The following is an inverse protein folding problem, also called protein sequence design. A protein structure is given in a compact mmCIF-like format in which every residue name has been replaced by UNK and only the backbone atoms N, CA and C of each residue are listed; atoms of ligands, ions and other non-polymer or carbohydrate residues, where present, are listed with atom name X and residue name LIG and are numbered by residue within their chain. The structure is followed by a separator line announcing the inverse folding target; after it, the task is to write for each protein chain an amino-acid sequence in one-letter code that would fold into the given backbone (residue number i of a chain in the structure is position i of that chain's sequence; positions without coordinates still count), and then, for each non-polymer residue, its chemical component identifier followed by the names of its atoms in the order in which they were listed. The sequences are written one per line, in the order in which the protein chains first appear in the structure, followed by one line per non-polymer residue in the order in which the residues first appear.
data_IF_213842608814
#
_entry.id   IF_213842608814
#
_cell.length_a   1.000
_cell.length_b   1.000
_cell.length_c   1.000
_cell.angle_alpha   90.00
_cell.angle_beta   90.00
_cell.angle_gamma   90.00
#
_symmetry.space_group_name_H-M   'P 1'
#
loop_
_entity.id
_entity.type
_entity.pdbx_description
1 polymer ?
#
# COMPACT_ATOMS: atom_id res chain seq x y z
N UNK A 1 -35.85 63.30 -1.21
CA UNK A 1 -34.57 62.58 -1.21
C UNK A 1 -34.75 61.47 0.34
N UNK A 2 -34.82 60.23 -0.57
CA UNK A 2 -34.78 58.88 0.21
C UNK A 2 -33.30 58.20 0.14
N UNK A 3 -32.98 58.51 1.37
CA UNK A 3 -31.91 57.76 2.00
C UNK A 3 -31.78 56.63 2.25
N UNK A 4 -31.43 55.35 1.64
CA UNK A 4 -31.32 53.64 1.54
C UNK A 4 -30.28 53.43 2.34
N UNK A 5 -30.41 52.96 3.78
CA UNK A 5 -29.39 51.87 4.44
C UNK A 5 -29.25 50.70 3.97
N UNK A 6 -28.14 50.14 3.24
CA UNK A 6 -27.90 49.67 2.81
C UNK A 6 -27.48 48.95 4.58
N UNK A 7 -27.50 47.33 4.79
CA UNK A 7 -27.43 46.96 5.82
C UNK A 7 -26.30 45.63 5.50
N UNK A 8 -24.90 45.52 5.65
CA UNK A 8 -23.60 44.85 5.45
C UNK A 8 -23.82 43.48 6.22
N UNK A 9 -24.97 42.43 6.36
CA UNK A 9 -24.72 41.22 7.28
C UNK A 9 -23.48 40.76 7.01
N UNK A 10 -21.97 40.96 7.79
CA UNK A 10 -21.01 40.27 7.95
C UNK A 10 -21.21 39.30 8.72
N UNK A 11 -21.37 37.89 7.49
CA UNK A 11 -20.97 36.30 7.90
C UNK A 11 -19.59 36.21 8.71
N UNK A 12 -19.20 36.17 10.00
CA UNK A 12 -18.36 35.62 10.42
C UNK A 12 -18.21 34.06 10.11
N UNK A 13 -17.37 33.27 9.14
CA UNK A 13 -17.30 32.15 8.74
C UNK A 13 -16.31 31.91 10.26
N UNK A 14 -16.91 31.24 11.68
CA UNK A 14 -15.83 30.95 12.54
C UNK A 14 -15.55 29.05 12.00
N UNK A 15 -14.81 29.32 11.56
CA UNK A 15 -13.66 28.15 11.23
C UNK A 15 -13.44 27.47 12.52
N UNK A 16 -14.20 26.60 13.00
CA UNK A 16 -13.84 25.86 13.99
C UNK A 16 -12.54 25.01 14.11
N UNK A 17 -11.48 25.11 14.82
CA UNK A 17 -10.49 24.31 14.66
C UNK A 17 -10.99 22.86 14.59
N UNK A 18 -10.52 21.84 14.27
CA UNK A 18 -10.87 20.72 14.48
C UNK A 18 -10.12 20.21 15.43
N UNK A 19 -11.32 20.05 16.53
CA UNK A 19 -10.57 19.54 17.84
C UNK A 19 -9.48 18.42 18.15
N UNK A 20 -8.52 18.24 18.72
CA UNK A 20 -7.83 17.17 18.79
C UNK A 20 -8.92 16.42 19.65
N UNK A 21 -8.66 15.17 19.46
CA UNK A 21 -9.14 13.97 20.59
C UNK A 21 -8.40 14.33 21.70
N UNK A 22 -9.39 14.67 22.74
CA UNK A 22 -8.33 14.24 24.14
C UNK A 22 -9.31 13.61 25.06
N UNK A 23 -8.66 13.03 26.28
CA UNK A 23 -9.09 11.76 26.90
C UNK A 23 -10.80 12.01 27.23
N UNK A 24 -11.49 13.06 27.31
CA UNK A 24 -12.83 13.35 27.69
C UNK A 24 -13.71 12.77 26.20
N UNK A 25 -13.17 13.22 25.67
CA UNK A 25 -13.96 12.74 24.31
C UNK A 25 -13.72 11.17 23.77
N UNK A 26 -11.86 10.65 23.82
CA UNK A 26 -12.25 9.43 23.88
C UNK A 26 -13.10 8.44 25.19
N UNK A 27 -12.78 9.30 26.24
CA UNK A 27 -13.56 8.09 27.13
C UNK A 27 -14.96 8.01 26.39
N UNK A 28 -15.64 9.07 26.19
CA UNK A 28 -17.08 9.26 25.78
C UNK A 28 -17.58 8.37 24.49
N UNK A 29 -16.13 8.42 23.87
CA UNK A 29 -16.39 7.61 22.32
C UNK A 29 -16.16 6.15 22.62
N UNK A 30 -15.03 5.37 23.66
CA UNK A 30 -14.92 4.14 23.93
C UNK A 30 -16.63 4.38 24.61
N UNK A 31 -17.48 4.53 25.83
CA UNK A 31 -18.68 3.88 26.24
C UNK A 31 -19.70 3.83 25.01
N UNK A 32 -19.85 4.64 23.81
CA UNK A 32 -20.54 4.49 22.90
C UNK A 32 -20.26 3.16 22.02
N UNK A 33 -18.59 3.17 22.04
CA UNK A 33 -17.96 1.58 20.93
C UNK A 33 -18.71 0.51 21.73
N UNK A 34 -18.58 0.45 23.31
CA UNK A 34 -19.35 -0.77 23.85
C UNK A 34 -20.55 -1.28 24.03
N UNK A 35 -21.59 0.18 23.79
CA UNK A 35 -23.34 -0.13 23.39
C UNK A 35 -22.86 -0.57 21.64
N UNK A 36 -22.51 -0.49 20.93
CA UNK A 36 -21.99 -0.41 19.19
C UNK A 36 -21.66 -2.11 19.37
N UNK A 37 -20.67 -2.45 20.16
CA UNK A 37 -19.93 -3.66 20.32
C UNK A 37 -21.13 -4.60 20.54
N UNK A 38 -21.92 -4.63 21.78
CA UNK A 38 -22.94 -5.32 22.18
C UNK A 38 -23.79 -5.36 21.02
N UNK A 39 -24.38 -4.37 20.29
CA UNK A 39 -25.47 -4.24 19.27
C UNK A 39 -24.94 -5.01 18.05
N UNK A 40 -23.40 -5.14 17.92
CA UNK A 40 -23.15 -5.53 16.75
C UNK A 40 -23.04 -7.61 17.38
N UNK A 41 -23.70 -7.66 18.35
CA UNK A 41 -22.86 -9.28 18.74
C UNK A 41 -22.18 -9.65 19.76
N UNK A 42 -21.16 -8.39 20.05
CA UNK A 42 -20.01 -9.09 20.64
C UNK A 42 -20.37 -9.43 22.53
N UNK A 43 -19.98 -10.45 22.76
CA UNK A 43 -20.39 -10.75 24.25
C UNK A 43 -19.66 -9.75 25.18
N UNK A 44 -20.70 -9.77 26.42
CA UNK A 44 -20.33 -8.35 27.24
C UNK A 44 -19.05 -8.25 28.08
N UNK A 45 -18.99 -9.82 28.07
CA UNK A 45 -17.55 -10.17 28.74
C UNK A 45 -16.40 -9.79 28.05
N UNK A 46 -16.08 -10.33 26.73
CA UNK A 46 -15.36 -9.64 25.99
C UNK A 46 -14.72 -8.03 25.71
N UNK A 47 -16.08 -7.52 25.58
CA UNK A 47 -16.17 -6.01 25.67
C UNK A 47 -15.45 -5.39 26.74
N UNK A 48 -16.33 -5.93 28.08
CA UNK A 48 -15.20 -5.45 29.62
C UNK A 48 -13.93 -6.24 29.80
N UNK A 49 -13.82 -7.08 29.60
CA UNK A 49 -12.36 -7.73 29.67
C UNK A 49 -11.18 -6.61 28.72
N UNK A 50 -11.52 -6.22 27.51
CA UNK A 50 -10.58 -5.94 26.40
C UNK A 50 -10.89 -4.33 25.99
N UNK A 51 -12.28 -3.24 25.99
CA UNK A 51 -12.68 -2.73 25.59
C UNK A 51 -12.53 -1.32 26.97
N UNK A 52 -12.01 -1.95 27.98
CA UNK A 52 -11.90 -0.71 29.54
C UNK A 52 -10.21 -0.25 29.52
N UNK A 53 -9.68 -1.39 29.04
CA UNK A 53 -8.38 -0.95 29.19
C UNK A 53 -7.33 -0.38 27.80
N UNK A 54 -8.76 -0.19 27.14
CA UNK A 54 -8.00 0.81 25.73
C UNK A 54 -7.62 2.41 26.30
N UNK A 55 -6.34 2.43 25.53
CA UNK A 55 -5.99 4.02 25.81
C UNK A 55 -5.43 4.59 24.46
N UNK A 56 -5.52 6.29 24.68
CA UNK A 56 -5.31 6.81 23.34
C UNK A 56 -4.22 7.12 23.21
N UNK A 57 -3.83 6.76 22.30
CA UNK A 57 -2.41 6.72 21.75
C UNK A 57 -2.54 8.03 20.11
N UNK A 58 -1.70 9.17 20.84
CA UNK A 58 -1.44 10.32 20.32
C UNK A 58 -0.93 10.36 18.97
N UNK A 59 0.57 9.20 19.65
CA UNK A 59 1.25 9.24 18.01
C UNK A 59 0.24 8.46 17.19
N UNK A 60 -0.60 7.69 17.31
CA UNK A 60 -1.48 7.04 16.05
C UNK A 60 -2.00 8.14 15.34
N UNK A 61 -2.81 9.30 16.39
CA UNK A 61 -3.17 10.22 15.30
C UNK A 61 -2.34 10.93 14.67
N UNK A 62 -1.16 11.37 14.87
CA UNK A 62 -0.08 11.96 14.52
C UNK A 62 0.34 11.59 13.34
N UNK A 63 0.57 10.13 13.25
CA UNK A 63 1.03 9.28 11.60
C UNK A 63 -0.22 8.95 11.16
N UNK A 64 -1.19 9.06 11.84
CA UNK A 64 -2.81 8.80 10.54
C UNK A 64 -2.61 10.27 9.56
N UNK A 65 -2.42 11.38 10.66
CA UNK A 65 -2.40 12.49 9.59
C UNK A 65 -1.23 12.72 8.82
N UNK A 66 -0.02 12.60 9.13
CA UNK A 66 0.99 12.59 8.25
C UNK A 66 1.55 11.55 7.03
N UNK A 67 0.89 10.17 7.57
CA UNK A 67 1.11 8.98 6.44
C UNK A 67 1.92 9.02 5.53
N UNK A 68 3.21 9.31 6.38
CA UNK A 68 4.30 9.41 5.53
C UNK A 68 4.74 8.12 4.82
N UNK A 69 4.23 6.95 4.66
CA UNK A 69 4.40 6.11 3.23
C UNK A 69 4.05 6.42 2.06
N UNK A 70 3.50 7.85 2.10
CA UNK A 70 3.04 8.38 0.75
C UNK A 70 4.20 9.58 0.42
N UNK A 71 4.75 9.79 1.10
CA UNK A 71 5.71 10.56 0.71
C UNK A 71 7.21 10.43 0.03
N UNK A 72 7.49 8.89 -0.11
CA UNK A 72 8.75 8.65 -0.52
C UNK A 72 8.48 8.45 -2.20
N UNK A 73 9.91 8.86 -2.93
CA UNK A 73 10.20 8.92 -4.28
C UNK A 73 10.25 7.50 -4.87
N UNK A 74 9.84 6.65 -5.65
CA UNK A 74 10.06 5.32 -6.42
C UNK A 74 11.28 4.81 -5.86
N UNK A 75 12.24 5.43 -6.49
CA UNK A 75 13.87 5.17 -6.42
C UNK A 75 14.38 4.94 -4.54
N UNK A 76 13.90 5.72 -3.79
CA UNK A 76 13.93 5.72 -2.71
C UNK A 76 13.45 4.46 -1.71
N UNK A 77 12.39 4.56 -2.21
CA UNK A 77 11.18 3.35 -1.53
C UNK A 77 11.56 1.98 -2.45
N UNK A 78 11.93 1.69 -3.63
CA UNK A 78 12.44 0.54 -4.12
C UNK A 78 14.17 -0.11 -3.51
N UNK A 79 15.10 1.09 -3.45
CA UNK A 79 16.32 0.79 -3.19
C UNK A 79 15.94 0.31 -1.24
N UNK A 80 15.45 1.00 -0.60
CA UNK A 80 14.94 0.48 0.40
C UNK A 80 14.55 -0.84 0.99
N UNK A 81 13.17 -0.79 -0.18
CA UNK A 81 12.75 -2.38 0.13
C UNK A 81 13.42 -3.61 -0.34
N UNK A 82 14.08 -2.90 -1.45
CA UNK A 82 14.78 -4.79 -2.05
C UNK A 82 16.04 -4.10 -2.61
N UNK A 83 16.45 -4.24 -0.80
CA UNK A 83 18.51 -4.38 -0.56
C UNK A 83 19.21 -5.42 -0.68
N UNK A 84 20.40 -5.00 -1.18
CA UNK A 84 21.00 -6.54 -1.08
C UNK A 84 21.21 -7.50 0.42
N UNK A 85 20.87 -6.87 1.46
CA UNK A 85 20.66 -7.34 2.67
C UNK A 85 19.67 -8.04 2.99
N UNK A 86 17.85 -7.48 2.44
CA UNK A 86 17.13 -8.28 2.63
C UNK A 86 16.96 -9.37 1.35
N UNK A 87 17.61 -9.37 0.59
CA UNK A 87 17.67 -10.41 -0.34
C UNK A 87 18.17 -11.01 -0.02
N UNK A 88 19.35 -11.28 0.61
CA UNK A 88 20.75 -12.66 1.19
C UNK A 88 19.54 -13.26 2.40
N UNK A 89 18.79 -12.49 2.98
CA UNK A 89 18.09 -12.90 4.10
C UNK A 89 17.08 -13.87 3.98
N UNK A 90 16.36 -12.76 2.68
CA UNK A 90 15.02 -13.82 1.92
C UNK A 90 15.48 -15.01 1.37
N UNK A 91 16.38 -15.10 0.98
CA UNK A 91 17.49 -16.33 0.08
C UNK A 91 17.24 -17.41 1.74
N UNK A 92 18.22 -16.85 2.34
CA UNK A 92 18.35 -17.90 4.05
C UNK A 92 16.70 -18.55 3.87
N UNK A 93 15.89 -17.52 4.29
CA UNK A 93 14.61 -18.08 4.78
C UNK A 93 13.87 -18.52 4.18
N UNK A 94 14.23 -18.80 2.56
CA UNK A 94 13.84 -19.39 1.33
C UNK A 94 14.53 -20.61 1.64
N UNK A 95 15.75 -21.39 2.05
CA UNK A 95 16.32 -21.84 2.23
C UNK A 95 15.51 -22.81 2.97
N UNK A 96 15.79 -22.20 4.43
CA UNK A 96 15.56 -22.69 6.20
C UNK A 96 14.22 -23.19 6.10
N UNK A 97 12.48 -22.78 4.91
CA UNK A 97 11.46 -23.13 5.35
C UNK A 97 11.27 -23.49 3.60
N UNK A 98 12.00 -24.33 3.36
CA UNK A 98 11.88 -25.17 1.60
C UNK A 98 11.07 -25.95 1.83
N UNK A 99 10.52 -27.12 2.46
CA UNK A 99 10.01 -27.69 2.44
C UNK A 99 8.07 -27.53 3.46
N UNK A 100 8.11 -26.35 4.25
CA UNK A 100 6.67 -25.40 4.05
C UNK A 100 6.38 -24.66 2.91
N UNK A 101 7.31 -24.34 1.91
CA UNK A 101 6.96 -23.51 1.08
C UNK A 101 6.73 -24.09 -0.13
N UNK A 102 7.52 -25.13 -0.58
CA UNK A 102 7.15 -26.44 -1.34
C UNK A 102 5.46 -27.21 -1.02
N UNK A 103 5.17 -27.09 0.29
CA UNK A 103 3.59 -27.83 0.55
C UNK A 103 2.84 -26.50 -0.23
N UNK A 104 3.29 -25.62 0.40
CA UNK A 104 2.05 -24.15 0.45
C UNK A 104 2.03 -23.59 -1.29
N UNK A 105 3.44 -23.86 -1.73
CA UNK A 105 3.23 -23.82 -3.37
C UNK A 105 2.33 -24.83 -3.99
N UNK A 106 2.43 -26.10 -3.28
CA UNK A 106 1.51 -27.45 -4.18
C UNK A 106 0.08 -27.00 -3.75
N UNK A 107 -0.35 -26.84 -2.40
CA UNK A 107 -1.17 -26.50 -2.23
C UNK A 107 -2.33 -25.52 -2.46
N UNK A 108 -1.49 -23.80 -2.64
CA UNK A 108 -2.12 -22.55 -2.81
C UNK A 108 -2.27 -22.59 -4.34
N UNK A 109 -0.97 -22.56 -4.69
CA UNK A 109 -0.22 -22.35 -6.16
C UNK A 109 0.57 -21.28 -5.92
N UNK A 110 1.18 -20.59 -4.87
CA UNK A 110 1.90 -19.39 -5.00
C UNK A 110 3.11 -19.72 -4.79
N UNK A 111 4.16 -19.29 -5.96
CA UNK A 111 5.54 -20.18 -6.04
C UNK A 111 6.30 -19.60 -4.30
N UNK A 112 6.89 -20.16 -3.42
CA UNK A 112 7.69 -20.06 -2.65
C UNK A 112 8.42 -18.48 -1.73
N UNK A 113 8.78 -18.03 -3.05
CA UNK A 113 10.05 -16.64 -3.15
C UNK A 113 8.72 -15.59 -3.11
N UNK A 114 7.86 -16.01 -4.01
CA UNK A 114 6.82 -14.61 -3.26
C UNK A 114 6.22 -14.79 -1.95
N UNK A 115 5.75 -16.13 -1.26
CA UNK A 115 5.79 -15.52 0.18
C UNK A 115 6.54 -15.18 0.97
N UNK A 116 7.76 -15.58 0.54
CA UNK A 116 8.90 -15.04 1.39
C UNK A 116 9.35 -13.72 1.14
N UNK A 117 8.95 -13.34 -0.24
CA UNK A 117 9.30 -11.48 -0.39
C UNK A 117 7.90 -10.73 0.11
N UNK A 118 6.67 -11.34 0.41
CA UNK A 118 6.00 -10.42 1.17
C UNK A 118 6.29 -10.42 2.70
N UNK A 119 6.29 -11.91 3.07
CA UNK A 119 7.14 -11.68 4.63
C UNK A 119 8.57 -10.86 4.90
N UNK A 120 9.30 -10.88 4.06
CA UNK A 120 10.33 -9.74 4.01
C UNK A 120 9.80 -8.26 3.84
N UNK A 121 8.77 -7.96 2.98
CA UNK A 121 8.25 -6.60 2.29
C UNK A 121 7.87 -6.04 3.96
N UNK A 122 6.95 -6.77 4.45
CA UNK A 122 5.81 -6.80 5.89
C UNK A 122 6.32 -6.37 7.33
N UNK A 123 7.36 -8.06 7.72
CA UNK A 123 8.06 -7.39 8.75
C UNK A 123 9.37 -7.94 8.44
N UNK A 124 10.21 -7.40 7.63
CA UNK A 124 11.77 -7.91 7.27
C UNK A 124 11.92 -9.43 8.43
N UNK A 125 10.87 -10.45 7.50
CA UNK A 125 10.64 -12.04 7.93
C UNK A 125 10.48 -12.44 9.13
N UNK A 126 9.57 -11.43 10.10
CA UNK A 126 9.48 -12.05 11.41
C UNK A 126 10.34 -11.11 11.94
N UNK A 127 10.90 -10.34 11.60
CA UNK A 127 11.99 -9.20 12.47
C UNK A 127 11.18 -8.30 13.28
N UNK A 128 10.43 -7.79 13.05
CA UNK A 128 9.57 -6.36 13.51
C UNK A 128 8.61 -6.53 12.57
N UNK A 129 6.96 -6.47 14.19
CA UNK A 129 5.85 -6.73 13.85
C UNK A 129 5.06 -5.66 14.30
N UNK A 130 5.65 -4.34 14.35
CA UNK A 130 5.54 -3.53 15.02
C UNK A 130 5.28 -3.44 16.74
N UNK A 131 5.03 -2.47 17.48
CA UNK A 131 5.10 -2.20 18.98
C UNK A 131 3.70 -1.99 19.55
N UNK A 132 2.41 -1.41 18.75
CA UNK A 132 1.82 -0.23 19.01
C UNK A 132 0.41 -1.49 19.88
N UNK A 133 -0.11 -1.68 20.87
CA UNK A 133 -1.06 -2.46 21.06
C UNK A 133 -2.52 -1.95 20.21
N UNK A 134 -3.03 -3.32 19.52
CA UNK A 134 -3.82 -2.94 18.45
C UNK A 134 -4.88 -2.53 18.66
N UNK A 135 -6.06 -3.23 19.76
CA UNK A 135 -7.26 -2.49 20.07
C UNK A 135 -6.71 -1.07 20.50
N UNK A 136 -5.82 -0.31 21.09
CA UNK A 136 -5.66 1.63 21.50
C UNK A 136 -5.43 1.83 20.06
N UNK A 137 -4.54 1.66 19.33
CA UNK A 137 -4.26 1.90 17.92
C UNK A 137 -5.69 2.08 17.43
N UNK A 138 -6.63 0.97 16.72
CA UNK A 138 -8.34 1.16 16.49
C UNK A 138 -9.16 1.87 17.27
N UNK A 139 -9.23 1.57 18.51
CA UNK A 139 -9.85 2.45 19.25
C UNK A 139 -9.34 3.81 18.92
N UNK A 140 -8.14 4.09 18.81
CA UNK A 140 -7.91 5.89 18.86
C UNK A 140 -8.27 6.14 17.56
N UNK A 141 -8.25 5.47 15.98
CA UNK A 141 -8.56 5.87 14.78
C UNK A 141 -9.87 5.92 14.67
N UNK A 142 -10.94 4.95 15.75
CA UNK A 142 -12.72 5.18 15.45
C UNK A 142 -12.88 6.52 15.88
N UNK A 143 -12.03 6.97 16.90
CA UNK A 143 -12.60 7.96 17.94
C UNK A 143 -11.60 9.29 17.19
N UNK A 144 -10.91 9.44 16.70
CA UNK A 144 -10.45 10.23 15.68
C UNK A 144 -11.53 10.75 14.48
N UNK A 145 -12.44 10.18 14.26
CA UNK A 145 -13.63 9.83 13.28
C UNK A 145 -13.05 10.04 11.46
N UNK A 146 -11.83 10.67 11.38
CA UNK A 146 -11.45 10.37 9.66
C UNK A 146 -12.12 8.96 8.87
N UNK A 147 -12.16 7.70 9.52
CA UNK A 147 -12.40 6.77 9.03
C UNK A 147 -12.84 5.67 9.87
N UNK A 148 -13.95 6.93 11.08
CA UNK A 148 -14.00 5.88 11.95
C UNK A 148 -15.01 4.64 11.85
N UNK A 149 -15.64 4.49 11.00
CA UNK A 149 -16.32 3.71 10.67
C UNK A 149 -15.54 2.35 10.48
N UNK A 150 -14.89 2.29 9.21
CA UNK A 150 -14.25 1.55 8.69
C UNK A 150 -13.37 0.75 10.34
N UNK A 151 -12.52 1.60 11.03
CA UNK A 151 -11.57 1.35 11.91
C UNK A 151 -12.59 0.48 13.20
N UNK A 152 -14.01 1.15 13.30
CA UNK A 152 -14.67 0.44 14.62
C UNK A 152 -14.72 -0.85 14.12
N UNK A 153 -15.11 -1.17 12.57
CA UNK A 153 -15.40 -2.66 12.20
C UNK A 153 -14.46 -3.61 12.54
N UNK A 154 -13.09 -2.83 12.27
CA UNK A 154 -11.76 -3.02 12.10
C UNK A 154 -11.39 -3.69 14.01
N UNK A 155 -12.01 -3.04 15.00
CA UNK A 155 -11.62 -2.95 16.22
C UNK A 155 -12.77 -4.03 16.93
N UNK A 156 -13.69 -4.01 16.23
CA UNK A 156 -14.62 -5.12 16.78
C UNK A 156 -14.12 -6.84 16.10
N UNK A 157 -14.02 -6.32 15.06
CA UNK A 157 -13.03 -8.01 14.52
C UNK A 157 -11.40 -8.08 15.55
N UNK A 158 -10.67 -7.10 15.75
CA UNK A 158 -9.58 -7.71 16.95
C UNK A 158 -10.04 -7.80 18.20
N UNK A 159 -11.29 -7.96 18.48
CA UNK A 159 -12.22 -8.23 19.59
C UNK A 159 -12.28 -9.79 19.39
N UNK A 160 -13.26 -10.27 18.30
CA UNK A 160 -13.60 -11.40 17.77
C UNK A 160 -12.36 -12.23 17.79
N UNK A 161 -11.02 -11.64 17.06
CA UNK A 161 -10.05 -12.89 17.59
C UNK A 161 -9.39 -12.69 18.70
N UNK A 162 -9.57 -12.35 19.91
CA UNK A 162 -9.43 -12.57 21.17
C UNK A 162 -10.54 -13.33 22.16
N UNK A 163 -11.61 -13.25 21.62
CA UNK A 163 -13.02 -14.22 21.56
C UNK A 163 -12.40 -15.27 21.43
N UNK A 164 -11.92 -15.92 20.10
CA UNK A 164 -11.71 -17.25 19.33
C UNK A 164 -10.20 -17.86 20.44
N UNK A 165 -9.42 -16.83 21.29
CA UNK A 165 -8.38 -17.78 21.21
C UNK A 165 -7.37 -17.54 20.37
N UNK A 166 -7.21 -17.11 19.68
CA UNK A 166 -5.56 -16.78 18.63
C UNK A 166 -4.77 -16.61 18.96
N UNK A 167 -4.85 -14.92 20.17
CA UNK A 167 -3.57 -15.00 20.44
C UNK A 167 -3.83 -13.88 21.63
N UNK A 168 -3.10 -13.94 22.66
CA UNK A 168 -3.16 -12.96 23.91
C UNK A 168 -2.88 -11.62 23.56
N UNK A 169 -4.15 -11.02 24.36
CA UNK A 169 -4.63 -9.45 24.06
C UNK A 169 -2.85 -8.86 24.34
N UNK A 170 -1.63 -9.58 25.32
CA UNK A 170 -0.30 -8.68 25.39
C UNK A 170 0.64 -8.74 24.55
N UNK A 171 0.16 -9.73 23.14
CA UNK A 171 1.13 -10.12 22.15
C UNK A 171 0.05 -9.59 21.03
N UNK A 172 -1.31 -9.11 21.19
CA UNK A 172 -1.76 -8.72 19.78
C UNK A 172 -1.35 -6.63 20.14
N UNK A 173 0.18 -6.81 19.34
CA UNK A 173 0.68 -5.77 18.71
C UNK A 173 0.66 -5.69 17.24
N UNK A 174 0.74 -4.24 16.84
CA UNK A 174 1.15 -4.29 15.02
C UNK A 174 2.01 -3.02 14.80
N UNK A 175 0.88 -2.41 13.31
CA UNK A 175 1.11 -1.72 13.08
C UNK A 175 0.62 -0.25 13.91
N UNK A 176 0.98 1.05 13.25
CA UNK A 176 -0.21 2.51 13.85
C UNK A 176 -1.65 2.11 13.54
N UNK A 177 -1.89 1.49 12.27
CA UNK A 177 -3.13 1.53 11.95
C UNK A 177 -4.00 -0.20 12.16
N UNK A 178 -3.04 -0.93 12.80
CA UNK A 178 -4.00 -1.76 13.63
C UNK A 178 -3.92 -3.35 12.14
N UNK A 179 -2.39 -3.07 11.64
CA UNK A 179 -2.19 -4.34 10.84
C UNK A 179 -1.24 -5.15 11.58
N UNK A 180 -1.51 -6.38 11.81
CA UNK A 180 -1.13 -7.40 12.93
C UNK A 180 -0.30 -8.44 12.36
N UNK A 181 0.34 -9.13 13.03
CA UNK A 181 1.35 -10.17 12.29
C UNK A 181 2.61 -10.38 11.72
N UNK A 182 3.30 -10.98 11.38
CA UNK A 182 4.56 -11.44 10.28
C UNK A 182 3.89 -11.12 8.54
N UNK A 183 2.36 -10.90 8.59
CA UNK A 183 1.78 -10.38 7.62
C UNK A 183 0.66 -9.17 7.35
N UNK A 184 1.04 -8.99 8.54
CA UNK A 184 0.58 -7.52 8.60
C UNK A 184 -1.05 -7.26 7.98
N UNK A 185 -1.48 -8.38 9.01
CA UNK A 185 -3.04 -8.18 8.37
C UNK A 185 -4.04 -7.27 9.26
N UNK A 186 -4.94 -6.84 8.56
CA UNK A 186 -6.15 -6.33 8.88
C UNK A 186 -6.76 -7.09 9.77
N UNK A 187 -7.79 -6.78 11.37
CA UNK A 187 -8.60 -8.10 11.79
C UNK A 187 -9.27 -8.61 10.75
N UNK A 188 -9.85 -7.93 9.60
CA UNK A 188 -11.16 -8.10 9.13
C UNK A 188 -10.46 -9.44 7.99
N UNK A 189 -9.35 -9.09 7.51
CA UNK A 189 -8.32 -9.97 6.84
C UNK A 189 -8.01 -11.23 7.58
N UNK A 190 -7.35 -11.01 8.64
CA UNK A 190 -7.09 -12.60 10.11
C UNK A 190 -8.35 -13.18 10.01
N UNK A 191 -9.60 -12.60 10.51
CA UNK A 191 -10.45 -13.73 10.53
C UNK A 191 -10.74 -14.62 8.92
N UNK A 192 -11.04 -13.63 8.06
CA UNK A 192 -11.14 -14.86 6.77
C UNK A 192 -10.56 -15.39 6.29
N UNK A 193 -8.66 -14.89 6.84
CA UNK A 193 -7.60 -15.32 5.31
C UNK A 193 -6.47 -16.36 6.11
N UNK A 194 -6.82 -16.04 8.03
CA UNK A 194 -5.88 -16.82 9.23
C UNK A 194 -5.88 -18.17 9.02
N UNK A 195 -5.17 -19.03 8.77
CA UNK A 195 -4.83 -20.53 8.72
C UNK A 195 -3.91 -20.94 10.12
N UNK A 196 -3.96 -22.15 10.50
CA UNK A 196 -4.02 -22.79 11.66
C UNK A 196 -3.36 -23.88 11.05
N UNK A 197 -2.01 -23.80 10.36
CA UNK A 197 -1.13 -24.16 9.55
C UNK A 197 -0.53 -25.52 10.33
N UNK A 198 0.20 -25.39 11.53
CA UNK A 198 0.88 -26.56 12.14
C UNK A 198 -0.13 -26.93 13.00
N UNK A 199 -1.31 -26.96 12.96
CA UNK A 199 -2.19 -27.65 13.81
C UNK A 199 -2.29 -27.78 15.58
N UNK A 200 -1.94 -26.76 16.05
CA UNK A 200 -1.57 -26.05 17.32
C UNK A 200 -3.09 -25.89 17.98
N UNK A 201 -3.81 -25.60 17.09
CA UNK A 201 -5.59 -24.99 17.66
C UNK A 201 -5.72 -22.94 17.51
N UNK A 202 -4.41 -22.89 17.23
CA UNK A 202 -4.44 -21.33 16.80
C UNK A 202 -4.18 -21.00 15.74
N UNK A 203 -4.39 -19.67 15.49
CA UNK A 203 -3.83 -19.20 13.82
C UNK A 203 -3.45 -17.96 14.50
N UNK A 204 -1.71 -18.30 14.61
CA UNK A 204 -1.05 -17.43 15.38
C UNK A 204 0.08 -16.71 14.36
N UNK A 205 -0.60 -15.36 13.37
CA UNK A 205 0.67 -14.87 12.69
C UNK A 205 1.61 -14.37 13.93
N UNK A 206 1.82 -14.08 14.84
CA UNK A 206 2.88 -13.44 15.50
C UNK A 206 3.99 -14.35 15.94
N UNK A 207 3.39 -15.86 16.88
CA UNK A 207 4.94 -16.94 17.14
C UNK A 207 5.05 -17.64 15.93
N UNK A 208 4.17 -18.36 14.71
CA UNK A 208 4.06 -19.33 13.58
C UNK A 208 4.58 -18.76 12.76
N UNK A 209 5.54 -18.90 12.27
CA UNK A 209 6.13 -18.78 10.58
C UNK A 209 5.35 -19.51 9.64
N UNK A 210 4.51 -20.67 10.14
CA UNK A 210 4.04 -21.87 9.63
C UNK A 210 2.65 -20.93 8.71
N UNK A 211 1.91 -20.91 10.66
CA UNK A 211 0.32 -20.35 10.00
C UNK A 211 0.34 -18.71 9.11
N UNK A 212 1.35 -17.94 10.06
CA UNK A 212 1.64 -16.60 8.81
C UNK A 212 2.18 -16.85 6.93
N UNK A 213 2.81 -17.81 6.62
CA UNK A 213 2.94 -17.78 5.48
C UNK A 213 2.09 -18.80 4.97
N UNK A 214 1.49 -19.66 5.65
CA UNK A 214 0.16 -20.60 4.76
C UNK A 214 -1.19 -19.15 4.87
N UNK A 215 -1.38 -18.84 5.79
CA UNK A 215 -2.71 -17.39 5.80
C UNK A 215 -1.99 -16.46 4.63
N UNK A 216 -0.48 -16.05 4.44
CA UNK A 216 -0.41 -15.23 3.27
C UNK A 216 -0.80 -16.22 1.83
N UNK A 217 -0.36 -17.06 1.95
CA UNK A 217 -0.51 -17.96 0.56
C UNK A 217 -2.08 -17.88 -0.05
N UNK A 218 -3.08 -18.51 1.27
CA UNK A 218 -4.18 -18.56 1.54
C UNK A 218 -5.23 -17.40 0.74
N UNK A 219 -4.33 -15.98 1.47
CA UNK A 219 -5.08 -15.18 1.14
C UNK A 219 -5.11 -14.37 -0.47
N UNK A 220 -3.39 -14.95 -1.01
CA UNK A 220 -3.18 -14.75 -2.02
C UNK A 220 -4.04 -15.35 -3.45
N UNK A 221 -4.29 -16.56 -2.43
CA UNK A 221 -4.98 -17.75 -3.56
C UNK A 221 -6.94 -16.92 -3.78
N UNK A 222 -7.04 -16.45 -2.71
CA UNK A 222 -8.27 -15.99 -2.91
C UNK A 222 -8.86 -14.42 -3.37
N UNK A 223 -7.21 -13.64 -3.06
CA UNK A 223 -7.16 -12.65 -4.27
C UNK A 223 -6.83 -13.25 -5.90
N UNK A 224 -6.77 -14.50 -6.37
CA UNK A 224 -7.03 -14.86 -7.54
C UNK A 224 -6.17 -14.46 -8.37
N UNK A 225 -4.68 -15.16 -7.34
CA UNK A 225 -3.42 -15.61 -7.70
C UNK A 225 -3.34 -17.14 -8.77
N UNK A 226 -3.17 -16.34 -10.14
CA UNK A 226 -2.72 -17.14 -10.80
C UNK A 226 -1.39 -18.22 -10.93
N UNK A 227 -1.59 -20.07 -10.82
CA UNK A 227 -0.33 -20.82 -10.63
C UNK A 227 0.87 -20.07 -11.32
N UNK A 228 0.45 -20.34 -12.93
CA UNK A 228 1.63 -20.70 -13.64
C UNK A 228 1.94 -18.77 -14.02
N UNK A 229 1.34 -17.91 -13.90
CA UNK A 229 1.61 -16.24 -14.11
C UNK A 229 2.70 -15.85 -12.88
N UNK A 230 3.78 -15.14 -13.63
CA UNK A 230 4.18 -14.26 -12.80
C UNK A 230 3.85 -13.00 -12.31
N UNK A 231 4.42 -12.03 -11.73
CA UNK A 231 4.06 -11.00 -11.56
C UNK A 231 4.09 -9.47 -12.23
N UNK A 232 5.26 -9.75 -13.14
CA UNK A 232 5.41 -9.06 -14.16
C UNK A 232 6.98 -9.27 -14.25
N UNK A 233 8.04 -8.24 -15.59
CA UNK A 233 9.13 -8.31 -16.19
C UNK A 233 9.42 -6.60 -16.29
N UNK A 234 10.71 -6.55 -16.11
CA UNK A 234 11.54 -5.64 -16.21
C UNK A 234 11.52 -5.42 -18.21
N UNK A 235 11.29 -4.63 -18.76
CA UNK A 235 11.72 -4.21 -20.03
C UNK A 235 12.02 -3.17 -20.47
N UNK A 236 12.78 -3.24 -21.77
CA UNK A 236 12.83 -2.07 -22.57
C UNK A 236 11.79 -1.49 -23.72
N UNK A 237 11.72 -0.10 -23.55
CA UNK A 237 11.00 0.71 -24.40
C UNK A 237 12.01 1.65 -25.39
N UNK A 238 11.36 1.15 -26.57
CA UNK A 238 12.15 2.02 -27.80
C UNK A 238 11.94 3.32 -27.82
N UNK A 239 12.75 4.21 -28.49
CA UNK A 239 12.90 5.51 -28.70
C UNK A 239 11.85 5.83 -29.16
N UNK A 240 11.45 7.47 -28.77
CA UNK A 240 9.76 7.52 -28.88
C UNK A 240 8.70 7.25 -28.73
N UNK A 241 8.65 6.31 -27.59
CA UNK A 241 7.88 5.22 -27.29
C UNK A 241 6.30 6.01 -26.80
N UNK A 242 5.73 5.83 -27.17
CA UNK A 242 4.14 6.98 -26.46
C UNK A 242 3.84 5.93 -25.25
N UNK A 243 4.16 7.79 -24.10
CA UNK A 243 4.05 7.43 -22.82
C UNK A 243 2.46 7.36 -22.56
N UNK A 244 1.85 7.58 -23.32
CA UNK A 244 0.14 7.82 -22.81
C UNK A 244 -0.53 6.32 -22.81
N UNK A 245 0.43 5.20 -23.35
CA UNK A 245 0.09 3.65 -23.59
C UNK A 245 0.01 2.98 -22.26
N UNK A 246 1.23 3.70 -21.36
CA UNK A 246 1.25 3.26 -19.58
C UNK A 246 0.14 3.41 -18.77
N UNK A 247 0.36 2.64 -18.03
CA UNK A 247 -0.71 2.57 -16.85
C UNK A 247 -1.91 1.26 -16.84
N UNK A 248 -2.41 0.77 -16.01
CA UNK A 248 -2.97 0.17 -15.81
C UNK A 248 -4.48 -0.37 -16.89
N UNK A 249 -4.75 0.23 -16.62
CA UNK A 249 -6.32 0.92 -18.04
C UNK A 249 -5.99 0.54 -18.90
N UNK A 250 -4.32 0.17 -19.82
CA UNK A 250 -3.92 0.31 -21.06
C UNK A 250 -3.31 -0.90 -20.81
N UNK A 251 -4.20 -2.23 -21.08
CA UNK A 251 -3.72 -3.63 -21.44
C UNK A 251 -3.87 -3.78 -22.91
N UNK A 252 -2.88 -4.81 -22.92
CA UNK A 252 -2.61 -4.94 -24.81
C UNK A 252 -1.75 -6.47 -24.72
N UNK A 253 -2.19 -7.33 -25.64
CA UNK A 253 -1.47 -8.16 -25.74
C UNK A 253 0.17 -8.40 -25.43
N UNK A 254 0.91 -9.72 -25.30
CA UNK A 254 2.30 -9.44 -25.61
C UNK A 254 2.84 -9.04 -27.02
N UNK A 255 2.05 -9.80 -27.79
CA UNK A 255 2.44 -9.63 -29.18
C UNK A 255 2.15 -8.13 -29.63
N UNK A 256 1.32 -7.37 -29.36
CA UNK A 256 1.04 -6.13 -29.42
C UNK A 256 1.96 -4.90 -28.95
N UNK A 257 2.35 -5.05 -27.60
CA UNK A 257 3.63 -4.95 -27.38
C UNK A 257 4.88 -4.92 -28.20
N UNK A 258 5.27 -5.97 -28.51
CA UNK A 258 6.48 -6.58 -29.12
C UNK A 258 6.19 -6.12 -30.56
N UNK A 259 5.38 -5.86 -31.24
CA UNK A 259 5.09 -5.17 -32.32
C UNK A 259 5.36 -3.33 -32.22
N UNK A 260 5.11 -2.89 -30.91
CA UNK A 260 5.50 -1.48 -30.77
C UNK A 260 7.23 -1.47 -29.87
N UNK A 261 7.66 -2.05 -30.79
CA UNK A 261 8.95 -2.38 -30.18
C UNK A 261 9.69 -2.84 -28.91
N UNK A 262 8.43 -3.16 -27.88
CA UNK A 262 9.39 -3.75 -26.66
C UNK A 262 10.17 -5.06 -26.34
N UNK A 263 11.09 -4.83 -26.02
CA UNK A 263 11.94 -5.71 -25.75
C UNK A 263 12.34 -6.22 -24.07
N UNK A 264 13.07 -7.11 -23.84
CA UNK A 264 13.23 -7.56 -22.60
C UNK A 264 15.04 -6.73 -22.60
N UNK A 265 15.35 -6.47 -21.66
CA UNK A 265 16.43 -5.53 -21.58
C UNK A 265 18.01 -5.71 -22.13
N UNK A 266 18.28 -6.91 -22.32
CA UNK A 266 19.35 -7.66 -22.89
C UNK A 266 18.98 -7.50 -24.54
N UNK A 267 18.10 -6.95 -24.99
CA UNK A 267 17.07 -6.96 -26.68
C UNK A 267 16.78 -8.16 -27.24
N UNK A 268 16.23 -8.76 -25.90
CA UNK A 268 15.48 -10.30 -26.59
C UNK A 268 14.19 -9.90 -26.60
N UNK A 269 13.72 -10.83 -27.36
CA UNK A 269 12.16 -10.56 -28.14
C UNK A 269 11.59 -10.91 -27.12
N UNK A 270 9.95 -10.04 -26.57
CA UNK A 270 8.79 -10.48 -25.46
C UNK A 270 8.44 -12.27 -25.61
N UNK A 271 8.28 -12.86 -24.79
CA UNK A 271 8.03 -14.23 -24.63
C UNK A 271 6.49 -14.32 -25.81
N UNK A 272 6.71 -14.91 -26.16
CA UNK A 272 5.66 -15.52 -27.36
C UNK A 272 4.93 -16.38 -25.84
N UNK A 273 3.40 -16.06 -25.68
CA UNK A 273 2.29 -16.02 -24.79
C UNK A 273 1.38 -15.65 -25.42
N UNK A 274 -0.11 -16.05 -24.80
CA UNK A 274 -1.27 -15.63 -25.17
C UNK A 274 -1.66 -14.62 -23.48
N UNK A 275 -1.09 -13.98 -23.00
CA UNK A 275 -1.58 -12.95 -22.24
C UNK A 275 -1.39 -11.82 -22.32
N UNK A 276 -1.92 -10.97 -21.51
CA UNK A 276 -2.10 -9.47 -21.94
C UNK A 276 -1.13 -8.85 -20.03
N UNK A 277 -0.81 -7.11 -20.69
CA UNK A 277 -0.17 -6.95 -19.57
C UNK A 277 -0.12 -5.18 -19.90
N UNK A 278 0.10 -4.96 -18.95
CA UNK A 278 -0.10 -2.87 -19.29
C UNK A 278 1.47 -2.69 -18.69
N UNK A 279 2.42 -1.61 -19.39
CA UNK A 279 3.62 -1.10 -19.17
C UNK A 279 3.13 0.14 -17.73
N UNK A 280 4.03 -0.12 -16.97
CA UNK A 280 4.42 0.69 -15.63
C UNK A 280 5.34 1.26 -15.89
N UNK A 281 5.85 2.65 -15.95
CA UNK A 281 6.87 2.98 -15.59
C UNK A 281 6.74 4.33 -14.46
N UNK A 282 7.30 3.62 -13.37
CA UNK A 282 7.38 4.25 -11.88
C UNK A 282 8.13 5.05 -11.39
N UNK A 283 9.07 5.48 -12.11
CA UNK A 283 10.15 6.65 -12.42
C UNK A 283 10.35 7.31 -13.35
N UNK A 284 9.55 7.50 -14.52
CA UNK A 284 9.36 8.10 -15.79
C UNK A 284 9.94 7.84 -16.64
N UNK A 285 10.33 7.80 -17.49
CA UNK A 285 11.08 7.43 -18.80
C UNK A 285 12.63 7.36 -19.03
N UNK A 286 13.16 8.08 -17.93
CA UNK A 286 14.74 7.96 -17.38
C UNK A 286 15.05 6.53 -16.35
N UNK A 287 13.89 6.34 -15.85
CA UNK A 287 13.70 5.08 -15.14
C UNK A 287 13.69 3.77 -15.35
N UNK A 288 13.25 2.51 -14.85
CA UNK A 288 13.09 1.52 -15.18
C UNK A 288 11.61 1.18 -15.80
N UNK A 289 11.59 0.27 -16.89
CA UNK A 289 9.87 0.29 -17.13
C UNK A 289 9.10 -1.32 -16.88
N UNK A 290 8.16 -1.44 -16.30
CA UNK A 290 7.82 -2.97 -16.31
C UNK A 290 6.50 -3.11 -17.42
N UNK A 291 6.67 -4.61 -18.01
CA UNK A 291 5.28 -5.22 -17.95
C UNK A 291 4.92 -6.05 -16.83
N UNK A 292 3.34 -5.58 -16.24
CA UNK A 292 2.71 -5.85 -15.03
C UNK A 292 1.40 -7.09 -15.88
N UNK A 293 1.31 -7.78 -15.15
CA UNK A 293 0.44 -9.00 -15.10
C UNK A 293 -0.45 -9.15 -14.46
N UNK A 294 -1.62 -10.31 -15.04
CA UNK A 294 -2.51 -10.43 -13.42
C UNK A 294 -2.09 -10.29 -12.40
N UNK A 295 -1.06 -11.18 -11.80
CA UNK A 295 -0.28 -11.34 -10.49
C UNK A 295 -0.23 -9.89 -10.05
N UNK A 296 0.29 -8.84 -11.16
CA UNK A 296 0.77 -7.63 -10.08
C UNK A 296 -0.61 -7.32 -9.72
N UNK A 297 -1.80 -7.09 -10.60
CA UNK A 297 -3.42 -6.58 -9.77
C UNK A 297 -3.29 -7.31 -8.62
N UNK A 298 -3.01 -8.68 -8.62
CA UNK A 298 -3.47 -9.72 -6.72
C UNK A 298 -2.38 -8.95 -5.55
N UNK A 299 -0.80 -8.80 -6.32
CA UNK A 299 -0.29 -7.92 -5.47
C UNK A 299 -0.72 -6.91 -4.52
N UNK A 300 -1.56 -6.28 -5.65
CA UNK A 300 -2.14 -4.35 -5.32
C UNK A 300 -3.20 -4.62 -4.51
N UNK A 301 -3.62 -5.73 -4.69
CA UNK A 301 -4.90 -6.03 -3.89
C UNK A 301 -4.55 -6.53 -2.27
N UNK A 302 -3.64 -6.66 -1.88
CA UNK A 302 -2.65 -7.05 -0.69
C UNK A 302 -2.61 -5.69 -0.53
N UNK A 303 -1.74 -4.82 -1.29
CA UNK A 303 -1.22 -3.87 -0.41
C UNK A 303 -1.25 -2.34 -2.31
N UNK A 304 -2.38 -1.29 -2.30
CA UNK A 304 -2.68 -1.13 -3.23
C UNK A 304 -1.48 0.41 -3.76
N UNK A 305 -0.27 -0.15 -3.64
CA UNK A 305 0.67 0.84 -4.00
C UNK A 305 1.46 -0.09 -5.07
N UNK A 306 1.60 0.79 -6.30
CA UNK A 306 2.14 0.19 -7.22
C UNK A 306 3.89 -0.28 -7.36
N UNK A 307 4.25 1.12 -6.31
CA UNK A 307 6.06 1.17 -5.75
C UNK A 307 5.82 -0.59 -5.03
N UNK A 308 5.02 -0.85 -3.80
CA UNK A 308 5.16 -2.09 -3.28
C UNK A 308 4.93 -3.40 -4.29
N UNK A 309 4.37 -3.81 -4.79
CA UNK A 309 4.20 -4.63 -6.00
C UNK A 309 5.22 -4.80 -6.52
N UNK A 310 5.88 -3.79 -7.43
CA UNK A 310 7.10 -3.64 -8.02
C UNK A 310 8.27 -4.33 -6.86
N UNK A 311 8.07 -3.69 -5.67
CA UNK A 311 8.91 -3.88 -4.72
C UNK A 311 8.99 -6.13 -4.04
N UNK A 312 7.26 -5.88 -4.03
CA UNK A 312 7.27 -7.81 -3.84
C UNK A 312 7.79 -8.65 -5.11
N UNK A 313 7.55 -7.90 -6.41
CA UNK A 313 7.81 -8.95 -7.38
C UNK A 313 9.45 -9.13 -7.32
N UNK A 314 9.88 -7.45 -7.56
CA UNK A 314 12.00 -7.66 -7.79
C UNK A 314 12.23 -8.51 -6.54
N UNK A 315 11.82 -8.58 -5.59
CA UNK A 315 12.43 -9.21 -4.46
C UNK A 315 12.21 -10.58 -4.74
N UNK A 316 10.76 -11.11 -5.01
CA UNK A 316 10.88 -12.50 -5.58
C UNK A 316 11.96 -12.95 -6.37
N UNK A 317 12.16 -12.31 -7.38
CA UNK A 317 12.72 -12.36 -8.55
C UNK A 317 14.23 -12.54 -7.88
N UNK A 318 14.47 -11.65 -7.18
CA UNK A 318 16.45 -11.36 -6.56
C UNK A 318 16.44 -12.97 -5.70
N UNK A 319 15.22 -12.84 -4.79
CA UNK A 319 15.54 -14.31 -4.10
C UNK A 319 15.70 -16.09 -4.86
N UNK A 320 14.83 -15.72 -5.63
CA UNK A 320 14.74 -16.71 -7.00
C UNK A 320 16.21 -16.81 -8.01
N UNK A 321 17.15 -15.73 -7.75
CA UNK A 321 18.20 -15.69 -8.60
C UNK A 321 18.33 -14.88 -9.51
N UNK A 322 17.78 -14.02 -9.85
CA UNK A 322 17.78 -12.87 -11.01
C UNK A 322 18.46 -12.06 -10.31
N UNK A 323 19.05 -11.18 -11.81
CA UNK A 323 19.74 -10.26 -11.16
C UNK A 323 19.38 -8.94 -10.94
N UNK A 324 20.04 -7.74 -10.85
CA UNK A 324 19.46 -6.70 -10.23
C UNK A 324 18.87 -6.27 -11.57
N UNK A 325 18.23 -4.50 -11.62
CA UNK A 325 17.74 -4.00 -12.36
C UNK A 325 18.70 -3.48 -13.66
N UNK A 326 18.19 -3.75 -14.89
CA UNK A 326 19.17 -3.03 -15.99
C UNK A 326 19.49 -1.56 -15.89
N UNK A 327 18.41 -0.74 -15.44
CA UNK A 327 18.02 0.68 -15.50
C UNK A 327 17.83 0.97 -13.75
N UNK A 328 18.88 1.63 -13.13
CA UNK A 328 18.84 1.84 -12.01
C UNK A 328 17.40 3.15 -11.54
N UNK A 329 16.73 3.14 -10.49
CA UNK A 329 15.69 4.34 -10.41
C UNK A 329 16.32 5.55 -10.28
N UNK A 330 16.39 6.64 -11.90
CA UNK A 330 16.45 8.16 -11.14
C UNK A 330 16.29 8.60 -9.64
N UNK A 331 17.00 9.19 -9.03
CA UNK A 331 16.99 10.01 -7.92
C UNK A 331 15.66 11.04 -8.39
N UNK A 332 14.92 11.55 -7.32
CA UNK A 332 13.90 12.12 -7.68
C UNK A 332 13.50 12.90 -6.86
N UNK A 333 13.10 14.51 -7.44
CA UNK A 333 12.93 15.29 -5.87
C UNK A 333 11.64 14.44 -4.96
N UNK A 334 11.57 14.86 -3.37
CA UNK A 334 10.60 14.37 -2.57
C UNK A 334 9.95 15.66 -2.61
N UNK A 335 8.68 15.64 -2.71
CA UNK A 335 7.77 16.80 -2.26
C UNK A 335 6.71 16.45 -1.20
N UNK A 336 7.13 17.24 -0.21
CA UNK A 336 5.96 17.28 0.39
C UNK A 336 4.42 17.43 0.20
N UNK A 337 3.23 17.13 0.90
CA UNK A 337 2.27 17.05 0.73
C UNK A 337 1.80 18.59 0.24
N UNK A 338 2.13 19.78 1.26
CA UNK A 338 2.11 20.69 0.37
C UNK A 338 2.60 21.25 -0.87
N UNK A 339 3.36 20.87 -1.42
CA UNK A 339 4.32 20.79 -2.64
C UNK A 339 3.66 20.70 -3.73
N UNK A 340 2.71 18.76 -3.37
CA UNK A 340 2.45 18.30 -4.03
C UNK A 340 0.61 19.16 -4.25
N UNK A 341 0.43 19.88 -3.47
CA UNK A 341 -1.46 20.33 -3.50
C UNK A 341 -0.95 21.67 -4.53
N UNK A 342 0.01 22.16 -4.06
CA UNK A 342 0.78 23.73 -5.11
C UNK A 342 0.59 22.87 -6.38
N UNK A 343 1.23 21.95 -6.84
CA UNK A 343 1.49 20.94 -7.77
C UNK A 343 0.31 20.97 -8.30
N UNK A 344 -0.88 20.21 -7.82
CA UNK A 344 -2.00 20.09 -8.36
C UNK A 344 -3.11 21.45 -8.51
N UNK A 345 -2.89 22.43 -8.24
CA UNK A 345 -3.83 23.63 -8.17
C UNK A 345 -2.50 24.50 -9.40
N UNK A 346 -1.74 24.27 -9.30
CA UNK A 346 -1.38 25.14 -10.62
C UNK A 346 -1.50 24.49 -12.07
N UNK A 347 -1.84 22.95 -11.74
CA UNK A 347 -2.22 22.14 -13.05
C UNK A 347 -3.68 22.20 -13.30
N UNK A 348 -4.16 22.71 -12.61
CA UNK A 348 -5.94 22.77 -12.18
C UNK A 348 -5.88 24.55 -13.03
N UNK A 349 -5.28 25.57 -12.52
CA UNK A 349 -5.12 26.60 -13.13
C UNK A 349 -4.52 26.82 -14.48
N UNK A 350 -3.77 25.96 -14.94
CA UNK A 350 -3.47 25.90 -16.66
C UNK A 350 -4.46 24.51 -17.57
N UNK A 351 -5.26 24.27 -16.66
CA UNK A 351 -6.66 23.07 -17.17
C UNK A 351 -5.98 22.02 -17.49
N UNK A 352 -5.20 21.73 -16.90
CA UNK A 352 -4.83 20.22 -17.12
C UNK A 352 -4.99 19.21 -16.38
N UNK A 353 -6.37 19.16 -15.03
CA UNK A 353 -7.50 18.86 -14.34
C UNK A 353 -6.73 17.91 -13.88
N UNK A 354 -6.04 17.98 -12.38
CA UNK A 354 -5.66 17.32 -11.66
C UNK A 354 -6.60 16.50 -10.86
N UNK A 355 -7.53 17.24 -10.72
CA UNK A 355 -8.61 16.24 -9.96
C UNK A 355 -8.71 17.13 -8.67
N UNK A 356 -9.02 16.87 -7.34
CA UNK A 356 -8.90 17.35 -6.07
C UNK A 356 -7.14 17.86 -5.56
N UNK A 357 -6.93 19.07 -4.69
CA UNK A 357 -5.86 19.12 -4.42
C UNK A 357 -5.88 18.63 -2.54
N UNK A 358 -5.57 17.59 -3.07
CA UNK A 358 -5.36 16.67 -2.11
C UNK A 358 -4.09 16.33 -1.29
N UNK A 359 -2.85 16.68 -1.91
CA UNK A 359 -1.81 16.51 -1.84
C UNK A 359 -1.51 15.29 -1.79
N UNK A 360 -2.07 14.50 -2.51
CA UNK A 360 -1.47 13.33 -2.94
C UNK A 360 -1.38 13.02 -4.41
N UNK A 361 0.13 12.28 -4.61
CA UNK A 361 0.43 11.90 -6.16
C UNK A 361 -0.29 10.59 -6.52
N UNK A 362 -1.48 10.78 -6.93
CA UNK A 362 -2.28 9.57 -7.35
C UNK A 362 -2.45 9.52 -8.72
N UNK A 363 -3.14 8.41 -9.61
CA UNK A 363 -3.01 8.61 -10.61
C UNK A 363 -4.09 9.86 -11.46
N UNK A 364 -5.05 10.72 -10.81
CA UNK A 364 -5.53 11.69 -11.59
C UNK A 364 -4.04 13.03 -11.68
N UNK A 365 -3.33 13.31 -10.53
CA UNK A 365 -2.06 14.12 -10.87
C UNK A 365 -1.35 14.00 -12.37
N UNK A 366 -0.85 12.42 -11.65
CA UNK A 366 0.48 12.14 -13.02
C UNK A 366 -0.65 12.02 -14.39
N UNK A 367 -1.89 11.87 -14.31
CA UNK A 367 -2.46 12.09 -15.88
C UNK A 367 -2.19 13.42 -16.48
N UNK A 368 -2.39 14.76 -15.30
CA UNK A 368 -2.49 16.29 -15.63
C UNK A 368 -1.02 16.44 -16.05
N UNK A 369 0.20 15.89 -15.17
CA UNK A 369 1.21 15.85 -15.16
C UNK A 369 1.65 15.75 -16.66
N UNK A 370 0.80 14.37 -17.60
CA UNK A 370 1.24 14.08 -18.76
C UNK A 370 0.82 15.38 -19.80
N UNK A 371 -0.04 15.72 -19.16
CA UNK A 371 -0.57 16.90 -20.08
C UNK A 371 -0.21 18.16 -20.07
N UNK A 372 0.56 18.86 -18.89
CA UNK A 372 1.52 19.55 -18.85
C UNK A 372 2.68 19.51 -19.81
N UNK A 373 3.28 17.97 -19.71
CA UNK A 373 4.04 17.91 -20.34
C UNK A 373 4.21 17.62 -21.69
N UNK A 374 3.00 17.50 -22.54
CA UNK A 374 2.45 17.41 -23.90
C UNK A 374 2.27 18.35 -24.18
N UNK A 375 1.86 19.24 -23.30
CA UNK A 375 1.63 20.68 -24.04
C UNK A 375 2.84 21.96 -23.61
N UNK A 376 3.59 21.65 -22.93
CA UNK A 376 5.46 21.63 -23.43
C UNK A 376 6.73 21.21 -23.92
N UNK A 377 6.16 20.20 -24.95
CA UNK A 377 6.91 19.63 -25.73
C UNK A 377 8.02 18.58 -24.74
N UNK A 378 7.78 18.27 -23.65
CA UNK A 378 8.38 17.47 -22.50
C UNK A 378 7.65 16.27 -23.23
N UNK A 379 8.93 14.70 -22.38
CA UNK A 379 8.22 13.83 -22.76
C UNK A 379 6.82 13.16 -21.62
N UNK A 380 5.83 13.10 -22.04
CA UNK A 380 4.65 12.94 -21.78
C UNK A 380 4.52 11.75 -20.82
N UNK A 381 5.42 11.30 -19.88
CA UNK A 381 5.10 9.91 -19.13
C UNK A 381 4.62 9.79 -17.98
N UNK A 382 4.28 11.42 -17.32
CA UNK A 382 3.55 11.57 -15.88
C UNK A 382 4.38 11.54 -14.77
N UNK A 383 5.79 12.14 -15.08
CA UNK A 383 6.35 11.32 -13.74
C UNK A 383 6.58 13.44 -13.20
N UNK A 384 6.62 13.23 -12.23
CA UNK A 384 7.54 14.94 -11.79
C UNK A 384 8.74 14.87 -11.56
N UNK A 385 9.30 14.38 -12.69
CA UNK A 385 10.71 14.99 -12.48
C UNK A 385 11.24 16.13 -12.15
N UNK A 386 12.50 16.53 -12.29
CA UNK A 386 12.99 17.78 -11.79
C UNK A 386 12.89 19.03 -13.05
N UNK A 387 12.95 18.70 -13.72
CA UNK A 387 12.77 19.59 -15.27
C UNK A 387 11.32 20.13 -14.93
N UNK A 388 10.19 19.04 -14.92
CA UNK A 388 8.83 19.22 -14.71
C UNK A 388 8.64 20.17 -13.51
N UNK A 389 9.12 19.96 -12.50
CA UNK A 389 8.97 20.62 -11.46
C UNK A 389 9.39 21.88 -11.20
N UNK A 390 10.55 22.35 -11.90
CA UNK A 390 11.21 23.75 -11.94
C UNK A 390 10.52 24.60 -13.01
N UNK A 391 10.09 24.06 -14.13
CA UNK A 391 9.03 24.93 -15.12
C UNK A 391 8.20 25.02 -14.74
N UNK A 392 7.69 24.60 -13.47
CA UNK A 392 6.16 24.31 -13.19
C UNK A 392 6.24 25.24 -11.98
N UNK A 393 7.54 25.78 -11.49
CA UNK A 393 7.80 26.80 -9.96
C UNK A 393 7.50 26.11 -8.83
N UNK A 394 7.94 24.64 -8.71
CA UNK A 394 7.59 24.33 -7.39
C UNK A 394 9.05 24.02 -6.84
N UNK A 395 10.04 23.55 -7.82
CA UNK A 395 11.37 24.14 -7.45
C UNK A 395 11.87 25.27 -8.20
N UNK A 396 12.96 25.56 -7.35
CA UNK A 396 13.46 27.01 -8.04
C UNK A 396 14.32 26.60 -9.20
#
# INVERSE_FOLDING_TARGET
MATRFLLISLFLFFSHPALALDQESFAMCISKLRQAGLDAGLPAQVISQHLDDVKLNEKVVELDRSQPEFTSSFADYFTRRVSEQRIEKGREKYRSHRQLLDTLTREYGIPGHYLVAFWGLETNYGGYLGNIPTLDALATLTCEGRRGDYFQGELFNALRILQAGDVDVSQMKGSWAGAMGQTQFMPAVFLKHAQDHDGDGRRDLWGSSEDALASGAHFLQALGWEREERWGREVHLPEGFDYQLTGFSNKRSLADWAELGLTLPNGSPLPSAEMEAAVIVPAGHQGPAFLAYHNFRVIMGWNRSESYAIAVGRLADRIAGAGALSQAPPQAPRLDREQVTRLQRILNEQGHDAGKEDGLMGPGTRKAIARYQQANDLVADGFPGEEVLTRIGILP
#
